data_IF_213234736431
#
_entry.id   IF_213234736431
#
_cell.length_a   1.000
_cell.length_b   1.000
_cell.length_c   1.000
_cell.angle_alpha   90.00
_cell.angle_beta   90.00
_cell.angle_gamma   90.00
#
_symmetry.space_group_name_H-M   'P 1'
#
loop_
_entity.id
_entity.type
_entity.pdbx_description
1 polymer ?
#
# COMPACT_ATOMS: atom_id res chain seq x y z
N UNK A 1 27.72 -19.47 4.56
CA UNK A 1 27.74 -18.46 4.21
C UNK A 1 27.53 -17.81 2.65
N UNK A 2 27.09 -19.17 1.56
CA UNK A 2 27.31 -18.50 0.30
C UNK A 2 25.35 -18.88 0.37
N UNK A 3 25.02 -19.59 0.84
CA UNK A 3 23.21 -19.49 1.13
C UNK A 3 22.89 -18.26 1.55
N UNK A 4 23.29 -17.95 2.77
CA UNK A 4 22.90 -16.23 3.08
C UNK A 4 23.33 -15.14 2.22
N UNK A 5 24.57 -14.84 1.06
CA UNK A 5 24.87 -14.44 0.67
C UNK A 5 24.14 -14.77 -0.70
N UNK A 6 23.27 -15.77 -1.00
CA UNK A 6 22.56 -15.60 -2.62
C UNK A 6 21.09 -15.13 -2.04
N UNK A 7 20.49 -15.22 -0.71
CA UNK A 7 19.73 -14.49 -0.47
C UNK A 7 19.30 -12.94 -0.75
N UNK A 8 20.53 -12.78 -0.16
CA UNK A 8 20.75 -10.99 -0.22
C UNK A 8 21.02 -10.60 -1.13
N UNK A 9 21.37 -11.59 -2.25
CA UNK A 9 21.77 -11.28 -3.62
C UNK A 9 20.24 -10.98 -4.43
N UNK A 10 19.75 -12.06 -4.03
CA UNK A 10 18.27 -12.27 -4.31
C UNK A 10 17.79 -10.91 -4.23
N UNK A 11 17.40 -10.55 -2.41
CA UNK A 11 16.79 -9.79 -2.37
C UNK A 11 17.48 -8.11 -2.77
N UNK A 12 18.66 -7.95 -3.46
CA UNK A 12 18.88 -6.50 -3.95
C UNK A 12 19.04 -7.09 -5.70
N UNK A 13 18.74 -7.62 -6.23
CA UNK A 13 18.94 -7.66 -7.65
C UNK A 13 17.06 -7.95 -8.00
N UNK A 14 16.40 -8.62 -7.63
CA UNK A 14 15.02 -8.37 -7.55
C UNK A 14 14.06 -7.95 -7.16
N UNK A 15 13.31 -6.93 -7.77
CA UNK A 15 12.11 -5.76 -6.93
C UNK A 15 10.75 -7.32 -7.10
N UNK A 16 10.90 -7.91 -6.01
CA UNK A 16 9.62 -8.84 -5.81
C UNK A 16 8.52 -8.58 -5.20
N UNK A 17 7.62 -9.05 -4.75
CA UNK A 17 6.77 -9.20 -4.71
C UNK A 17 6.59 -8.85 -2.76
N UNK A 18 7.51 -9.44 -2.59
CA UNK A 18 7.91 -9.76 -0.53
C UNK A 18 8.62 -8.35 -0.50
N UNK A 19 9.73 -7.92 -1.49
CA UNK A 19 10.29 -6.71 -1.14
C UNK A 19 9.43 -5.20 -1.05
N UNK A 20 8.35 -5.44 -1.97
CA UNK A 20 6.75 -4.49 -2.41
C UNK A 20 6.13 -4.48 -0.99
N UNK A 21 5.54 -5.36 -0.71
CA UNK A 21 5.27 -5.54 0.67
C UNK A 21 5.48 -5.01 2.16
N UNK A 22 7.01 -5.50 1.61
CA UNK A 22 8.01 -4.99 2.94
C UNK A 22 8.01 -3.55 3.47
N UNK A 23 8.49 -3.13 2.50
CA UNK A 23 8.24 -1.74 1.77
C UNK A 23 6.97 -0.58 2.69
N UNK A 24 5.44 -1.28 1.94
CA UNK A 24 4.44 -0.63 1.91
C UNK A 24 4.24 -0.67 3.81
N UNK A 25 4.59 -1.91 4.05
CA UNK A 25 4.92 -2.61 6.08
C UNK A 25 5.84 -1.48 6.75
N UNK A 26 6.22 -0.96 6.02
CA UNK A 26 7.52 0.38 7.08
C UNK A 26 6.79 1.26 6.77
N UNK A 27 6.00 1.82 5.82
CA UNK A 27 5.65 3.14 5.38
C UNK A 27 4.41 3.35 6.79
N UNK A 28 3.99 2.10 6.78
CA UNK A 28 2.20 2.15 7.51
C UNK A 28 2.89 1.88 9.04
N UNK A 29 3.34 1.56 8.59
CA UNK A 29 4.27 1.57 10.55
C UNK A 29 4.60 2.95 11.10
N UNK A 30 5.64 3.72 10.28
CA UNK A 30 6.23 5.32 10.40
C UNK A 30 4.63 5.85 10.88
N UNK A 31 3.95 5.51 9.97
CA UNK A 31 2.72 6.46 10.38
C UNK A 31 1.61 6.11 11.67
N UNK A 32 1.54 4.71 11.93
CA UNK A 32 0.35 4.17 12.68
C UNK A 32 1.60 4.61 14.30
N UNK A 33 2.66 4.53 14.21
CA UNK A 33 4.17 5.49 15.36
C UNK A 33 3.72 6.63 15.48
N UNK A 34 3.66 7.34 14.23
CA UNK A 34 2.92 8.66 14.36
C UNK A 34 1.51 8.78 14.99
N UNK A 35 1.05 7.73 15.26
CA UNK A 35 -0.64 8.26 15.57
C UNK A 35 -1.62 8.52 14.55
N UNK A 36 -1.21 8.08 12.99
CA UNK A 36 -1.82 7.87 12.09
C UNK A 36 -2.59 7.23 11.96
N UNK A 37 -3.95 7.65 11.67
CA UNK A 37 -5.33 6.53 11.56
C UNK A 37 -5.40 5.82 9.96
N UNK A 38 -5.25 4.54 10.33
CA UNK A 38 -5.22 3.73 8.84
C UNK A 38 -6.72 2.73 8.82
N UNK A 39 -7.21 3.30 7.94
CA UNK A 39 -8.64 3.38 7.57
C UNK A 39 -8.90 1.91 6.93
N UNK A 40 -10.24 1.24 7.52
CA UNK A 40 -9.98 -0.10 7.28
C UNK A 40 -10.33 -0.46 5.16
N UNK A 41 -11.02 0.68 4.89
CA UNK A 41 -11.77 0.51 3.44
C UNK A 41 -13.26 -0.26 3.24
N UNK A 42 -13.78 -0.41 2.32
CA UNK A 42 -14.51 -1.71 2.08
C UNK A 42 -13.75 -2.72 1.04
N UNK A 43 -14.23 -3.87 1.29
CA UNK A 43 -13.37 -5.20 0.86
C UNK A 43 -14.47 -5.23 -0.23
N UNK A 44 -15.45 -4.87 -0.45
CA UNK A 44 -16.07 -4.67 -1.88
C UNK A 44 -16.94 -6.30 -2.17
N UNK A 45 -17.19 -6.84 -0.51
CA UNK A 45 -17.81 -8.22 -0.75
C UNK A 45 -16.97 -9.63 -0.82
N UNK A 46 -17.18 -10.53 -0.83
CA UNK A 46 -16.62 -11.98 -0.95
C UNK A 46 -16.46 -12.45 -2.83
N UNK A 47 -15.57 -12.97 -2.83
CA UNK A 47 -14.69 -13.90 -3.49
C UNK A 47 -15.20 -13.24 -5.45
N UNK A 48 -13.91 -13.68 -6.23
CA UNK A 48 -14.45 -13.82 -7.51
C UNK A 48 -13.53 -15.27 -7.57
N UNK A 49 -14.08 -16.22 -7.76
CA UNK A 49 -13.70 -17.57 -8.04
C UNK A 49 -13.28 -17.29 -9.41
N UNK A 50 -12.41 -18.03 -10.13
CA UNK A 50 -12.39 -18.45 -11.60
C UNK A 50 -13.04 -19.51 -11.83
N UNK A 51 -14.73 -19.27 -12.47
CA UNK A 51 -15.07 -20.34 -13.20
C UNK A 51 -14.68 -20.43 -14.92
N UNK A 52 -14.61 -19.63 -15.22
CA UNK A 52 -13.90 -19.42 -16.52
C UNK A 52 -12.75 -18.36 -16.52
N UNK A 53 -11.67 -19.13 -18.17
CA UNK A 53 -10.76 -18.09 -18.45
C UNK A 53 -10.86 -16.79 -18.71
N UNK A 54 -12.71 -15.96 -19.19
CA UNK A 54 -13.21 -14.68 -18.92
C UNK A 54 -13.15 -14.10 -17.73
N UNK A 55 -12.70 -14.85 -16.29
CA UNK A 55 -13.35 -14.01 -15.34
C UNK A 55 -11.94 -13.13 -14.55
N UNK A 56 -11.83 -12.31 -13.85
CA UNK A 56 -11.04 -11.12 -13.80
C UNK A 56 -9.57 -11.90 -13.39
N UNK A 57 -9.80 -12.57 -12.38
CA UNK A 57 -8.44 -13.70 -11.73
C UNK A 57 -7.75 -14.31 -13.00
N UNK A 58 -8.48 -14.84 -14.13
CA UNK A 58 -7.50 -15.55 -14.87
C UNK A 58 -6.37 -14.56 -15.54
N UNK A 59 -6.62 -12.73 -15.46
CA UNK A 59 -5.37 -12.15 -15.49
C UNK A 59 -4.14 -12.51 -14.77
N UNK A 60 -3.93 -12.96 -13.58
CA UNK A 60 -3.36 -13.14 -13.05
C UNK A 60 -2.44 -14.46 -13.47
N UNK A 61 -2.72 -15.13 -13.98
CA UNK A 61 -2.35 -16.35 -14.84
C UNK A 61 -0.68 -16.24 -15.10
N UNK A 62 -0.08 -15.27 -15.34
CA UNK A 62 0.85 -15.05 -16.23
C UNK A 62 1.54 -15.87 -17.49
N UNK A 63 2.58 -16.21 -17.91
CA UNK A 63 2.79 -16.10 -19.17
C UNK A 63 2.18 -17.69 -19.77
N UNK A 64 2.00 -18.68 -18.65
CA UNK A 64 1.61 -20.39 -18.71
C UNK A 64 0.27 -20.65 -18.75
N UNK A 65 -0.98 -19.34 -19.47
CA UNK A 65 -2.15 -19.69 -19.29
C UNK A 65 -2.53 -18.23 -19.69
N UNK A 66 -3.67 -18.50 -20.76
CA UNK A 66 -4.41 -17.56 -21.61
C UNK A 66 -5.53 -16.64 -20.73
N UNK A 67 -5.95 -15.97 -20.12
CA UNK A 67 -7.21 -15.31 -20.09
C UNK A 67 -7.79 -14.84 -21.48
N UNK A 68 -9.13 -14.91 -21.38
CA UNK A 68 -9.95 -15.36 -22.72
C UNK A 68 -10.34 -14.03 -22.86
N UNK A 69 -10.95 -13.31 -24.44
CA UNK A 69 -11.36 -12.04 -24.24
C UNK A 69 -12.72 -12.02 -23.13
N UNK A 70 -12.86 -10.64 -22.75
CA UNK A 70 -13.46 -10.17 -21.42
C UNK A 70 -13.18 -10.30 -20.45
N UNK A 71 -11.74 -10.92 -20.21
CA UNK A 71 -11.38 -10.74 -18.57
C UNK A 71 -10.25 -9.83 -18.22
N UNK A 72 -10.30 -9.23 -19.05
CA UNK A 72 -9.47 -7.51 -18.52
C UNK A 72 -10.65 -6.36 -18.20
N UNK A 73 -11.93 -6.69 -19.38
CA UNK A 73 -12.68 -5.79 -18.88
C UNK A 73 -13.33 -6.01 -17.62
N UNK A 74 -13.35 -6.93 -16.95
CA UNK A 74 -14.66 -7.62 -15.77
C UNK A 74 -12.64 -7.26 -14.72
N UNK A 75 -11.74 -7.84 -14.74
CA UNK A 75 -10.45 -6.36 -13.86
C UNK A 75 -11.01 -5.49 -13.94
N UNK A 76 -10.88 -4.52 -15.03
CA UNK A 76 -11.18 -3.22 -15.08
C UNK A 76 -12.37 -2.88 -14.17
N UNK A 77 -13.22 -3.43 -13.72
CA UNK A 77 -14.41 -3.33 -13.53
C UNK A 77 -14.19 -3.18 -11.83
N UNK A 78 -13.38 -4.58 -11.48
CA UNK A 78 -13.21 -4.71 -9.87
C UNK A 78 -12.09 -3.72 -9.56
N UNK A 79 -11.07 -3.27 -10.25
CA UNK A 79 -10.01 -2.47 -9.65
C UNK A 79 -10.68 -1.28 -10.04
N UNK A 80 -12.01 -0.61 -10.68
CA UNK A 80 -12.52 0.72 -10.53
C UNK A 80 -13.37 0.71 -9.39
N UNK A 81 -14.27 -0.24 -8.96
CA UNK A 81 -15.20 -0.12 -7.62
C UNK A 81 -14.34 -0.53 -6.88
N UNK A 82 -12.89 -0.70 -6.39
CA UNK A 82 -12.51 -1.46 -5.01
C UNK A 82 -12.03 0.14 -4.76
N UNK A 83 -12.11 0.00 -3.36
CA UNK A 83 -11.60 0.98 -2.05
C UNK A 83 -10.40 0.94 -2.20
N UNK A 84 -9.41 2.53 -2.29
CA UNK A 84 -8.05 2.62 -2.18
C UNK A 84 -7.72 1.66 -1.12
N UNK A 85 -8.22 2.34 0.05
CA UNK A 85 -7.78 2.29 1.56
C UNK A 85 -8.19 0.37 1.75
N UNK A 86 -8.81 -0.54 1.48
CA UNK A 86 -8.82 -1.76 1.21
C UNK A 86 -7.70 -2.33 1.05
N UNK A 87 -7.38 -1.72 -0.45
CA UNK A 87 -5.75 -2.31 -0.84
C UNK A 87 -4.74 -2.28 -0.40
N UNK A 88 -4.59 -1.36 0.16
CA UNK A 88 -3.88 -0.99 0.99
C UNK A 88 -3.57 -2.17 2.34
N UNK A 89 -4.93 -1.97 3.05
CA UNK A 89 -4.94 -2.99 3.83
C UNK A 89 -4.59 -4.85 3.71
N UNK A 90 -4.81 -5.14 2.42
CA UNK A 90 -5.09 -6.29 2.26
C UNK A 90 -3.62 -6.52 2.03
N UNK A 91 -3.02 -5.10 1.27
CA UNK A 91 -1.14 -5.19 1.18
C UNK A 91 -0.42 -5.39 2.54
N UNK A 92 -0.93 -4.74 3.24
CA UNK A 92 -0.58 -4.87 4.75
C UNK A 92 -0.62 -6.11 5.47
N UNK A 93 -1.54 -6.77 5.53
CA UNK A 93 -1.71 -7.93 6.15
C UNK A 93 -1.49 -9.18 5.21
N UNK A 94 -0.87 -8.89 4.17
CA UNK A 94 -0.32 -10.82 3.44
C UNK A 94 0.89 -10.44 3.47
N UNK A 95 1.50 -12.01 2.49
CA UNK A 95 2.89 -12.95 2.39
C UNK A 95 2.65 -13.08 0.94
N UNK A 96 4.03 -13.18 0.74
CA UNK A 96 4.25 -13.52 -0.29
C UNK A 96 5.06 -14.63 -0.37
N UNK A 97 5.50 -15.82 -1.25
CA UNK A 97 5.53 -16.74 -1.07
C UNK A 97 6.57 -17.03 -2.91
N UNK A 98 7.64 -16.78 -3.25
CA UNK A 98 7.93 -16.75 -4.58
C UNK A 98 8.57 -18.35 -4.62
N UNK A 99 8.26 -19.49 -5.62
CA UNK A 99 7.03 -19.63 -6.60
C UNK A 99 5.70 -19.29 -5.41
N UNK A 100 4.81 -19.10 -5.55
CA UNK A 100 3.53 -19.00 -4.84
C UNK A 100 2.56 -20.20 -5.48
N UNK A 101 2.01 -21.17 -5.09
CA UNK A 101 1.03 -21.72 -5.55
C UNK A 101 -0.61 -21.26 -5.16
N UNK A 102 -1.28 -21.09 -5.91
CA UNK A 102 -2.50 -20.78 -5.87
C UNK A 102 -3.32 -22.19 -5.28
N UNK A 103 -4.14 -21.69 -4.11
CA UNK A 103 -5.19 -22.46 -3.69
C UNK A 103 -5.98 -22.68 -4.90
N UNK A 104 -6.71 -23.92 -4.77
CA UNK A 104 -8.18 -24.04 -5.46
C UNK A 104 -9.24 -24.13 -4.78
N UNK A 105 -9.32 -22.98 -4.43
CA UNK A 105 -10.61 -22.21 -3.98
C UNK A 105 -10.38 -20.82 -3.79
N UNK A 106 -11.21 -20.22 -2.91
CA UNK A 106 -11.30 -18.50 -2.99
C UNK A 106 -10.46 -17.76 -1.79
N UNK A 107 -9.14 -18.42 -0.89
CA UNK A 107 -9.34 -18.05 0.02
C UNK A 107 -7.57 -17.61 -0.17
N UNK A 108 -7.39 -17.50 -1.24
CA UNK A 108 -5.65 -16.30 -1.65
C UNK A 108 -5.73 -15.21 -1.57
N UNK A 109 -4.79 -14.57 -0.87
CA UNK A 109 -4.35 -13.26 0.29
C UNK A 109 -4.18 -12.74 -1.26
N UNK A 110 -3.68 -11.15 -1.24
CA UNK A 110 -3.25 -10.11 -2.53
C UNK A 110 -1.43 -10.71 -2.88
N UNK A 111 -0.76 -10.84 -1.55
CA UNK A 111 0.89 -11.45 -2.06
C UNK A 111 0.63 -12.97 -2.52
N UNK A 112 0.07 -13.85 -2.14
CA UNK A 112 0.25 -15.48 -2.74
C UNK A 112 -0.54 -15.04 -4.23
N UNK A 113 -1.65 -14.05 -4.60
CA UNK A 113 -2.03 -14.08 -5.84
C UNK A 113 -1.15 -13.24 -6.65
N UNK A 114 -0.48 -12.31 -6.17
CA UNK A 114 0.76 -11.42 -6.60
C UNK A 114 2.15 -12.46 -7.22
N UNK A 115 2.16 -13.09 -6.40
CA UNK A 115 3.82 -13.66 -6.17
C UNK A 115 3.18 -15.25 -7.41
N UNK A 116 2.26 -15.52 -7.58
CA UNK A 116 1.66 -17.16 -8.32
C UNK A 116 2.31 -16.68 -10.13
N UNK A 117 2.51 -17.67 -10.43
CA UNK A 117 2.70 -17.73 -12.28
C UNK A 117 1.82 -19.10 -12.32
N UNK A 118 0.67 -19.23 -11.50
CA UNK A 118 -0.43 -20.88 -11.62
C UNK A 118 -0.91 -20.17 -12.35
N UNK A 119 -1.87 -20.97 -13.03
CA UNK A 119 -3.11 -20.41 -13.74
C UNK A 119 -4.49 -20.77 -13.00
N UNK A 120 -5.05 -19.39 -12.38
CA UNK A 120 -6.34 -19.41 -12.24
C UNK A 120 -7.49 -20.50 -12.30
N UNK A 121 -7.58 -20.25 -13.89
CA UNK A 121 -8.39 -20.74 -14.24
C UNK A 121 -8.46 -22.20 -15.16
N UNK A 122 -8.73 -23.31 -14.32
CA UNK A 122 -8.90 -24.83 -14.65
C UNK A 122 -9.35 -25.88 -13.27
N UNK A 123 -10.10 -26.55 -13.62
CA UNK A 123 -11.26 -27.42 -12.62
C UNK A 123 -10.78 -27.23 -11.24
N UNK A 124 -11.51 -26.36 -11.15
CA UNK A 124 -11.51 -25.95 -9.51
C UNK A 124 -10.51 -24.71 -9.04
N UNK A 125 -11.11 -23.92 -9.87
CA UNK A 125 -10.01 -22.46 -9.97
C UNK A 125 -9.74 -21.49 -9.33
N UNK A 126 -8.88 -21.20 -8.79
CA UNK A 126 -8.17 -20.78 -7.72
C UNK A 126 -8.90 -18.91 -7.85
N UNK A 127 -8.98 -18.54 -6.61
CA UNK A 127 -10.31 -17.22 -6.42
C UNK A 127 -9.35 -16.44 -5.33
N UNK A 128 -9.79 -15.15 -5.72
CA UNK A 128 -9.44 -14.07 -4.72
C UNK A 128 -10.25 -14.07 -3.46
N UNK A 129 -9.57 -13.77 -2.06
CA UNK A 129 -10.43 -13.57 -1.50
C UNK A 129 -11.46 -12.23 -0.96
N UNK A 130 -11.59 -11.40 -1.64
CA UNK A 130 -12.23 -10.34 -1.65
C UNK A 130 -11.90 -9.58 -3.22
N UNK A 131 -12.88 -8.68 -3.44
CA UNK A 131 -12.41 -8.05 -4.75
C UNK A 131 -11.08 -6.81 -4.19
N UNK A 132 -10.73 -6.84 -3.18
CA UNK A 132 -9.82 -5.99 -2.64
C UNK A 132 -8.19 -6.79 -2.57
N UNK A 133 -8.38 -7.96 -2.49
CA UNK A 133 -7.26 -9.07 -2.54
C UNK A 133 -7.15 -9.22 -4.02
N UNK A 134 -8.05 -8.84 -4.77
CA UNK A 134 -7.47 -8.99 -5.98
C UNK A 134 -7.08 -7.73 -6.69
N UNK A 135 -8.28 -6.78 -6.32
CA UNK A 135 -7.10 -5.53 -6.79
C UNK A 135 -5.70 -5.31 -6.58
N UNK A 136 -5.76 -5.85 -4.83
CA UNK A 136 -3.98 -5.34 -4.71
C UNK A 136 -2.98 -6.33 -5.10
N UNK A 137 -3.74 -7.53 -5.25
CA UNK A 137 -2.99 -8.53 -5.97
C UNK A 137 -2.47 -7.80 -7.52
N UNK A 138 -3.07 -7.56 -7.97
CA UNK A 138 -2.92 -6.93 -9.48
C UNK A 138 -1.91 -5.60 -9.17
N UNK A 139 -1.99 -4.89 -8.08
CA UNK A 139 -1.23 -3.57 -8.08
C UNK A 139 0.45 -4.31 -7.67
N UNK A 140 0.33 -4.92 -7.02
CA UNK A 140 1.62 -5.95 -6.34
C UNK A 140 2.02 -6.43 -7.62
N UNK A 141 1.72 -7.18 -8.69
CA UNK A 141 1.85 -7.68 -9.55
C UNK A 141 2.44 -6.53 -10.62
N UNK A 142 1.62 -5.54 -10.93
CA UNK A 142 1.80 -4.53 -11.62
C UNK A 142 3.55 -3.72 -11.04
N UNK A 143 3.71 -3.74 -9.83
CA UNK A 143 4.83 -3.01 -9.24
C UNK A 143 5.95 -3.65 -9.77
N UNK A 144 5.78 -5.42 -9.70
CA UNK A 144 7.15 -6.05 -9.60
C UNK A 144 7.59 -6.21 -11.08
N UNK A 145 9.18 -5.89 -10.51
CA UNK A 145 10.04 -5.84 -12.37
C UNK A 145 9.61 -7.19 -13.31
N UNK A 146 9.16 -8.23 -12.62
CA UNK A 146 9.07 -9.94 -13.45
C UNK A 146 7.22 -10.00 -13.08
N UNK A 147 6.99 -8.93 -12.79
CA UNK A 147 5.19 -9.32 -12.97
C UNK A 147 4.55 -8.83 -14.36
N UNK A 148 3.97 -9.98 -14.68
CA UNK A 148 3.30 -10.34 -16.26
C UNK A 148 1.82 -11.08 -15.71
N UNK A 149 1.33 -9.70 -16.38
CA UNK A 149 -0.25 -10.17 -16.96
C UNK A 149 -0.69 -11.16 -18.06
N UNK A 150 -1.63 -12.28 -18.03
CA UNK A 150 -2.67 -12.90 -18.93
C UNK A 150 -3.20 -12.15 -19.70
N UNK A 151 -3.31 -11.97 -20.87
CA UNK A 151 -4.29 -11.00 -21.69
C UNK A 151 -5.06 -12.10 -23.36
N UNK A 152 -5.88 -11.65 -23.68
CA UNK A 152 -5.97 -11.76 -24.81
C UNK A 152 -5.76 -10.51 -25.72
N UNK A 153 -5.54 -10.34 -27.02
CA UNK A 153 -4.90 -9.70 -27.73
C UNK A 153 -5.90 -8.35 -27.57
N UNK A 154 -7.55 -8.78 -27.45
CA UNK A 154 -8.06 -7.39 -27.66
C UNK A 154 -8.39 -6.94 -26.33
N UNK A 155 -7.89 -7.61 -24.97
CA UNK A 155 -7.73 -7.36 -23.73
C UNK A 155 -6.63 -6.43 -23.20
N UNK A 156 -5.27 -6.55 -24.29
CA UNK A 156 -4.36 -5.92 -23.54
C UNK A 156 -3.89 -4.52 -23.11
N UNK A 157 -4.95 -3.42 -23.55
CA UNK A 157 -4.66 -2.21 -23.55
C UNK A 157 -5.52 -2.00 -22.33
N UNK A 158 -6.88 -2.52 -22.21
CA UNK A 158 -7.34 -2.78 -20.48
C UNK A 158 -7.00 -3.46 -19.24
N UNK A 159 -6.18 -4.59 -20.04
CA UNK A 159 -5.58 -5.13 -19.08
C UNK A 159 -4.31 -4.17 -18.05
N UNK A 160 -3.90 -3.28 -19.25
CA UNK A 160 -2.33 -2.29 -18.51
C UNK A 160 -3.04 -1.52 -18.21
N UNK A 161 -4.35 -0.74 -18.63
CA UNK A 161 -4.90 0.39 -17.84
C UNK A 161 -5.52 -0.14 -16.47
N UNK A 162 -5.66 -1.66 -16.22
CA UNK A 162 -6.13 -1.77 -14.68
C UNK A 162 -4.90 -1.49 -14.19
N UNK A 163 -4.24 -2.07 -14.52
CA UNK A 163 -2.92 -2.48 -13.81
C UNK A 163 -2.24 -1.05 -13.63
N UNK A 164 -2.01 0.25 -13.72
CA UNK A 164 -1.93 1.20 -13.75
C UNK A 164 -2.74 2.05 -13.08
N UNK A 165 -3.84 2.09 -12.89
CA UNK A 165 -5.32 2.06 -11.82
C UNK A 165 -5.01 1.71 -10.50
N UNK A 166 -4.95 0.59 -10.61
CA UNK A 166 -4.48 0.24 -9.30
C UNK A 166 -3.13 0.31 -8.46
N UNK A 167 -2.24 0.44 -9.57
CA UNK A 167 -0.86 0.85 -8.85
C UNK A 167 -1.31 2.37 -7.97
N UNK A 168 -1.55 3.18 -9.12
CA UNK A 168 -1.99 4.83 -8.71
C UNK A 168 -3.08 5.28 -7.66
N UNK A 169 -3.88 3.95 -7.34
CA UNK A 169 -4.99 3.30 -6.17
C UNK A 169 -3.89 3.65 -5.06
N UNK A 170 -2.96 2.81 -4.92
CA UNK A 170 -2.29 2.58 -3.98
C UNK A 170 -1.03 3.62 -3.45
N UNK A 171 -0.46 3.73 -4.37
CA UNK A 171 0.43 4.95 -4.44
C UNK A 171 -0.20 6.51 -3.88
N UNK A 172 -1.55 6.72 -4.39
CA UNK A 172 -2.11 7.48 -3.77
C UNK A 172 -2.37 7.60 -2.32
N UNK A 173 -2.86 6.59 -1.74
CA UNK A 173 -3.24 6.24 -0.07
C UNK A 173 -2.04 6.77 0.92
N UNK A 174 -0.67 5.81 0.11
CA UNK A 174 0.31 6.18 0.58
C UNK A 174 1.20 7.24 0.57
N UNK A 175 0.84 8.12 -0.67
CA UNK A 175 0.76 9.59 -0.59
C UNK A 175 0.12 10.75 0.51
N UNK A 176 -1.24 9.98 0.98
CA UNK A 176 -2.15 10.58 1.86
C UNK A 176 -1.14 10.20 3.38
N UNK A 177 -0.92 9.07 3.77
CA UNK A 177 -0.59 8.65 4.94
C UNK A 177 1.03 9.15 4.98
N UNK A 178 1.96 9.21 4.26
CA UNK A 178 3.38 9.82 4.44
C UNK A 178 3.27 11.33 4.60
N UNK A 179 2.05 12.47 3.81
CA UNK A 179 1.04 13.89 4.21
C UNK A 179 0.84 13.47 5.67
N UNK A 180 0.06 12.89 6.24
CA UNK A 180 -0.49 12.89 7.30
C UNK A 180 0.85 12.62 8.49
N UNK A 181 1.24 11.83 8.17
CA UNK A 181 2.74 11.31 9.06
C UNK A 181 3.53 12.73 9.41
N UNK A 182 3.95 13.28 8.19
CA UNK A 182 4.77 14.70 8.55
C UNK A 182 4.36 15.65 8.75
N UNK A 183 2.98 15.99 8.53
CA UNK A 183 2.15 17.16 9.05
C UNK A 183 2.11 16.81 10.65
N UNK A 184 1.92 15.46 11.12
CA UNK A 184 1.53 15.34 12.87
C UNK A 184 2.62 15.49 13.45
N UNK A 185 4.01 14.85 12.20
CA UNK A 185 5.33 15.28 13.51
C UNK A 185 6.10 16.81 13.33
N UNK A 186 5.55 17.55 12.54
CA UNK A 186 5.59 19.00 12.01
C UNK A 186 5.11 19.62 12.90
N UNK A 187 3.75 19.58 13.60
CA UNK A 187 3.10 20.21 14.54
C UNK A 187 3.59 20.09 15.71
N UNK A 188 4.15 18.92 16.53
CA UNK A 188 4.80 18.00 17.19
C UNK A 188 5.96 19.28 18.02
N UNK A 189 6.54 19.25 16.48
CA UNK A 189 8.07 20.35 16.65
C UNK A 189 7.54 21.86 17.00
N UNK A 190 6.49 22.01 15.74
CA UNK A 190 6.01 23.63 16.30
C UNK A 190 5.97 23.99 17.64
N UNK A 191 4.63 23.04 18.05
CA UNK A 191 4.66 23.40 20.00
C UNK A 191 5.46 23.18 20.88
N UNK A 192 6.55 22.32 20.70
CA UNK A 192 7.75 22.33 21.30
C UNK A 192 8.49 23.81 21.11
N UNK A 193 8.92 23.67 19.85
CA UNK A 193 9.56 25.94 19.51
C UNK A 193 8.51 26.93 20.23
N UNK A 194 7.12 26.25 20.35
CA UNK A 194 6.09 27.73 20.99
C UNK A 194 6.55 27.62 21.95
N UNK A 195 6.68 26.79 22.96
CA UNK A 195 6.95 26.27 24.55
C UNK A 195 8.01 27.35 24.72
N UNK A 196 9.46 26.71 23.86
CA UNK A 196 10.48 26.86 24.18
C UNK A 196 10.52 28.83 24.09
N UNK A 197 9.78 29.50 23.29
CA UNK A 197 9.91 30.83 23.34
C UNK A 197 9.20 31.37 24.21
N UNK A 198 7.96 30.87 25.07
CA UNK A 198 7.12 31.54 25.85
C UNK A 198 8.09 30.96 27.76
N UNK A 199 8.72 30.09 27.49
CA UNK A 199 9.85 29.97 28.85
C UNK A 199 10.88 30.71 28.71
N UNK A 200 11.73 31.18 27.77
CA UNK A 200 12.72 31.95 27.32
C UNK A 200 12.16 33.79 27.66
N UNK A 201 11.10 34.34 27.63
CA UNK A 201 10.39 35.25 28.06
C UNK A 201 9.75 35.51 29.54
N UNK A 202 9.50 34.22 30.35
CA UNK A 202 9.50 34.47 31.67
C UNK A 202 10.68 34.44 32.41
N UNK A 203 11.70 34.26 31.72
CA UNK A 203 13.27 33.88 32.57
C UNK A 203 13.61 35.43 32.41
N UNK A 204 13.56 35.98 31.18
CA UNK A 204 14.07 37.31 31.00
C UNK A 204 12.85 38.68 31.63
N UNK A 205 11.62 38.02 32.30
CA UNK A 205 10.97 39.13 32.72
C UNK A 205 11.27 39.53 34.31
N UNK A 206 12.38 38.81 34.93
CA UNK A 206 13.03 39.09 36.06
C UNK A 206 14.13 39.72 36.49
N UNK A 207 14.28 41.30 35.80
CA UNK A 207 14.91 42.08 36.36
C UNK A 207 14.57 43.29 37.03
N UNK A 208 14.40 43.01 38.27
CA UNK A 208 13.65 44.12 39.35
C UNK A 208 14.69 45.27 39.03
N UNK A 209 14.15 46.24 38.27
CA UNK A 209 14.78 47.54 38.21
C UNK A 209 14.19 48.43 39.52
N UNK A 210 14.74 48.46 40.48
CA UNK A 210 14.67 49.04 41.39
C UNK A 210 15.17 50.68 41.15
N UNK A 211 14.47 51.51 40.53
CA UNK A 211 14.97 52.80 40.12
C UNK A 211 13.96 53.61 41.28
N UNK A 212 14.49 54.00 42.34
CA UNK A 212 14.00 55.48 43.50
C UNK A 212 14.35 56.83 42.98
N UNK A 213 13.15 57.02 42.59
CA UNK A 213 12.97 58.68 42.68
C UNK A 213 12.13 58.79 43.27
N UNK A 214 12.55 59.45 44.98
CA UNK A 214 11.96 60.89 45.02
C UNK A 214 12.33 62.03 44.61
N UNK A 215 10.56 62.55 44.32
CA UNK A 215 11.06 64.25 44.35
C UNK A 215 9.74 64.49 45.38
N UNK A 216 10.71 65.65 46.12
CA UNK A 216 9.80 66.65 46.90
C UNK A 216 9.23 67.59 46.51
N UNK A 217 7.37 68.10 47.24
CA UNK A 217 6.31 68.62 46.61
C UNK A 217 7.03 70.27 46.94
N UNK A 218 6.61 71.00 46.07
CA UNK A 218 7.27 72.54 46.47
C UNK A 218 5.51 73.03 45.92
N UNK A 219 4.92 73.81 46.85
CA UNK A 219 3.97 74.78 46.50
C UNK A 219 4.06 75.46 45.57
#
# INVERSE_FOLDING_TARGET
MVIMLMMLIKRLINLSVDSIIAGVKEIIKAAEESKVEIKSGSDGGNVIVAKAQTDAIAVLGGPNSKATQGAGSKLAGVVSETDPWSMINKIKNTEATDPAELKKDSTNKAGTLAASRSNASGGGGAGANSKADLAAAVALKAMTKDGKFSAASEDEGVVKAAGVNAVNKVLGVLEEIIRQTVAKNLKKVRKAVEGIKYSQMTEAGGVTETGSIQSTAIK
#
